data_IF_118126376710
#
_entry.id   IF_118126376710
#
_cell.length_a   1.000
_cell.length_b   1.000
_cell.length_c   1.000
_cell.angle_alpha   90.00
_cell.angle_beta   90.00
_cell.angle_gamma   90.00
#
_symmetry.space_group_name_H-M   'P 1'
#
loop_
_entity.id
_entity.type
_entity.pdbx_description
1 polymer ?
#
# COMPACT_ATOMS: atom_id res chain seq x y z
N UNK A 1 31.58 -8.63 2.71
CA UNK A 1 30.32 -8.37 3.17
C UNK A 1 29.98 -8.93 4.15
N UNK A 2 30.30 -10.15 5.07
CA UNK A 2 29.96 -10.36 6.52
C UNK A 2 30.01 -9.08 7.53
N UNK A 3 30.86 -7.83 7.23
CA UNK A 3 31.30 -7.19 7.99
C UNK A 3 29.60 -6.02 7.59
N UNK A 4 29.31 -5.78 6.86
CA UNK A 4 28.35 -5.21 6.22
C UNK A 4 27.22 -5.35 6.82
N UNK A 5 26.43 -6.79 6.61
CA UNK A 5 26.00 -7.59 7.19
C UNK A 5 25.88 -7.41 8.73
N UNK A 6 26.84 -7.83 9.56
CA UNK A 6 26.63 -7.71 10.45
C UNK A 6 26.53 -5.73 11.27
N UNK A 7 26.81 -4.88 10.39
CA UNK A 7 26.57 -3.89 10.22
C UNK A 7 25.40 -3.41 10.05
N UNK A 8 24.47 -3.92 9.05
CA UNK A 8 23.18 -3.78 8.59
C UNK A 8 21.95 -4.25 9.90
N UNK A 9 22.77 -5.71 10.31
CA UNK A 9 22.04 -6.21 11.63
C UNK A 9 21.71 -5.55 12.69
N UNK A 10 22.96 -4.78 13.46
CA UNK A 10 23.42 -3.83 14.38
C UNK A 10 21.99 -2.62 14.21
N UNK A 11 22.05 -2.38 12.86
CA UNK A 11 21.17 -1.00 12.76
C UNK A 11 19.90 -1.31 13.09
N UNK A 12 19.12 -2.01 12.04
CA UNK A 12 17.80 -3.05 12.44
C UNK A 12 17.49 -3.08 13.78
N UNK A 13 18.79 -3.98 14.83
CA UNK A 13 18.55 -4.06 15.79
C UNK A 13 17.78 -2.95 16.94
N UNK A 14 18.66 -1.64 16.57
CA UNK A 14 18.39 -0.26 17.16
C UNK A 14 16.79 0.01 16.83
N UNK A 15 16.16 -0.62 15.18
CA UNK A 15 14.45 -0.52 15.21
C UNK A 15 13.82 -1.18 16.16
N UNK A 16 14.23 -2.58 16.13
CA UNK A 16 13.71 -3.49 16.94
C UNK A 16 13.79 -3.01 18.11
N UNK A 17 14.34 -2.54 19.21
CA UNK A 17 14.47 -2.32 20.28
C UNK A 17 13.57 -1.46 20.71
N UNK A 18 12.96 -0.28 20.04
CA UNK A 18 11.60 0.26 20.46
C UNK A 18 10.97 -0.51 20.77
N UNK A 19 10.14 0.05 22.03
CA UNK A 19 8.50 -0.61 22.51
C UNK A 19 7.63 -0.78 21.69
N UNK A 20 6.78 -1.91 21.11
CA UNK A 20 6.38 -1.93 20.48
C UNK A 20 6.50 -2.47 19.17
N UNK A 21 7.57 -2.46 18.49
CA UNK A 21 7.97 -2.92 17.56
C UNK A 21 8.56 -4.28 17.72
N UNK A 22 7.61 -5.15 16.50
CA UNK A 22 7.74 -6.54 16.41
C UNK A 22 8.64 -7.31 15.45
N UNK A 23 8.66 -6.72 14.15
CA UNK A 23 9.71 -7.24 13.26
C UNK A 23 10.09 -6.23 12.53
N UNK A 24 11.26 -6.20 11.99
CA UNK A 24 12.46 -4.99 11.16
C UNK A 24 13.02 -6.03 10.24
N UNK A 25 12.45 -5.65 8.72
CA UNK A 25 13.48 -6.16 7.29
C UNK A 25 14.04 -5.11 6.50
N UNK A 26 14.97 -5.31 6.23
CA UNK A 26 16.03 -4.58 5.17
C UNK A 26 15.34 -5.77 3.81
N UNK A 27 14.68 -5.28 2.97
CA UNK A 27 14.04 -5.74 1.75
C UNK A 27 14.65 -5.26 0.04
N UNK A 28 15.09 -5.97 -0.69
CA UNK A 28 15.27 -5.68 -2.03
C UNK A 28 14.34 -5.26 -2.72
N UNK A 29 14.04 -4.31 -3.73
CA UNK A 29 12.87 -4.48 -4.99
C UNK A 29 12.48 -5.31 -5.23
N UNK A 30 13.49 -6.41 -5.53
CA UNK A 30 12.68 -7.91 -6.25
C UNK A 30 12.17 -9.10 -5.38
N UNK A 31 11.55 -8.34 -3.81
CA UNK A 31 11.61 -9.01 -2.81
C UNK A 31 11.93 -9.93 -1.87
N UNK A 32 13.37 -9.78 -1.98
CA UNK A 32 14.36 -10.42 -1.30
C UNK A 32 14.39 -9.94 -0.39
N UNK A 33 15.14 -10.58 1.40
CA UNK A 33 15.37 -10.57 2.44
C UNK A 33 16.77 -10.30 2.33
N UNK A 34 17.04 -9.54 2.65
CA UNK A 34 19.05 -8.93 2.57
C UNK A 34 19.36 -9.33 4.14
N UNK A 35 18.67 -8.68 5.42
CA UNK A 35 18.91 -8.97 6.70
C UNK A 35 17.54 -8.53 7.52
N UNK A 36 17.41 -9.39 8.69
CA UNK A 36 16.03 -9.29 9.78
C UNK A 36 16.22 -8.88 11.17
N UNK A 37 15.71 -8.33 11.77
CA UNK A 37 15.49 -8.44 13.36
C UNK A 37 13.86 -8.16 13.90
N UNK A 38 14.22 -9.55 14.73
CA UNK A 38 12.57 -9.26 15.07
C UNK A 38 12.19 -11.10 15.48
N UNK A 39 10.84 -10.80 15.74
CA UNK A 39 9.99 -12.06 16.48
C UNK A 39 10.10 -12.73 14.95
N UNK A 40 9.99 -13.54 14.64
CA UNK A 40 9.47 -14.14 13.05
C UNK A 40 8.95 -16.33 13.38
N UNK A 41 8.09 -16.02 12.81
CA UNK A 41 7.37 -18.00 12.93
C UNK A 41 8.21 -18.29 12.32
N UNK A 42 8.53 -18.54 11.01
CA UNK A 42 9.70 -18.91 9.92
C UNK A 42 9.78 -18.33 9.17
N UNK A 43 11.51 -18.60 8.20
CA UNK A 43 11.81 -17.87 7.34
C UNK A 43 10.83 -17.93 6.26
N UNK A 44 9.81 -18.70 6.17
CA UNK A 44 8.88 -18.42 5.00
C UNK A 44 7.93 -17.20 5.35
N UNK A 45 7.84 -16.99 6.67
CA UNK A 45 7.02 -15.71 6.71
C UNK A 45 8.02 -14.41 6.77
N UNK A 46 9.30 -14.30 6.88
CA UNK A 46 10.15 -13.39 6.02
C UNK A 46 10.07 -12.94 4.42
N UNK A 47 10.31 -13.88 3.74
CA UNK A 47 9.82 -14.04 2.52
C UNK A 47 8.53 -13.90 1.89
N UNK A 48 7.36 -14.29 3.06
CA UNK A 48 6.27 -13.70 2.33
C UNK A 48 5.94 -12.25 2.84
N UNK A 49 6.47 -12.02 3.52
CA UNK A 49 6.16 -10.30 4.14
C UNK A 49 7.22 -9.71 2.83
N UNK A 50 7.98 -9.97 2.66
CA UNK A 50 8.84 -9.02 1.40
C UNK A 50 8.23 -9.55 0.51
N UNK A 51 8.46 -10.62 -0.70
CA UNK A 51 7.43 -10.73 -1.54
C UNK A 51 6.12 -9.29 -1.43
N UNK A 52 5.15 -9.66 -0.39
CA UNK A 52 3.95 -8.77 -0.47
C UNK A 52 4.54 -7.31 -0.36
N UNK A 53 5.77 -6.96 0.60
CA UNK A 53 5.88 -5.53 0.55
C UNK A 53 6.81 -4.91 -0.51
N UNK A 54 7.12 -5.91 -1.04
CA UNK A 54 7.98 -5.78 -2.66
C UNK A 54 6.53 -5.05 -3.81
N UNK A 55 5.81 -6.12 -3.72
CA UNK A 55 4.32 -5.47 -4.71
C UNK A 55 3.95 -4.21 -3.85
N UNK A 56 4.00 -3.98 -2.97
CA UNK A 56 3.29 -2.66 -2.42
C UNK A 56 3.77 -1.49 -2.62
N UNK A 57 5.22 -1.45 -2.52
CA UNK A 57 6.40 -0.93 -2.60
C UNK A 57 6.53 -0.47 -4.62
N UNK A 58 6.66 -1.11 -5.50
CA UNK A 58 6.64 -1.02 -6.50
C UNK A 58 5.20 -0.19 -6.99
N UNK A 59 4.27 -0.84 -6.53
CA UNK A 59 2.84 0.34 -6.98
C UNK A 59 3.10 1.70 -6.50
N UNK A 60 3.54 1.46 -5.12
CA UNK A 60 3.82 2.56 -4.50
C UNK A 60 4.34 3.51 -5.19
N UNK A 61 5.95 3.22 -5.50
CA UNK A 61 6.58 3.89 -6.70
C UNK A 61 6.07 4.43 -8.07
N UNK A 62 5.13 3.66 -8.56
CA UNK A 62 4.51 3.82 -9.90
C UNK A 62 3.74 4.64 -9.68
N UNK A 63 3.07 4.81 -8.78
CA UNK A 63 2.00 6.20 -8.15
C UNK A 63 2.58 7.67 -7.43
N UNK A 64 3.94 7.38 -7.38
CA UNK A 64 4.51 8.68 -6.41
C UNK A 64 6.22 8.48 -6.80
N UNK A 65 6.47 8.25 -8.56
CA UNK A 65 7.90 8.09 -8.62
C UNK A 65 8.70 9.65 -8.39
N UNK A 66 9.77 8.84 -7.32
CA UNK A 66 11.04 9.24 -6.83
C UNK A 66 10.42 10.01 -6.31
N UNK A 67 8.96 10.29 -5.06
CA UNK A 67 8.40 11.72 -4.29
C UNK A 67 8.63 10.44 -3.29
N UNK A 68 7.95 9.28 -2.93
CA UNK A 68 7.70 8.71 -1.68
C UNK A 68 8.80 8.88 -0.91
N UNK A 69 8.71 9.10 0.40
CA UNK A 69 9.00 9.47 1.47
C UNK A 69 9.10 7.86 2.53
N UNK A 70 8.13 7.77 2.93
CA UNK A 70 7.33 6.42 3.48
C UNK A 70 6.14 5.97 3.17
N UNK A 71 5.45 5.15 3.74
CA UNK A 71 4.70 4.54 3.75
C UNK A 71 3.98 3.97 5.34
N UNK A 72 2.86 4.41 5.91
CA UNK A 72 2.24 3.56 6.95
C UNK A 72 0.54 3.00 6.39
N UNK A 73 0.92 1.77 6.84
CA UNK A 73 0.04 1.27 6.56
C UNK A 73 -1.11 0.72 7.93
N UNK A 74 -2.37 0.96 8.25
CA UNK A 74 -2.46 0.92 9.44
C UNK A 74 -3.84 -0.38 9.23
N UNK A 75 -3.80 -0.88 10.15
CA UNK A 75 -4.86 -2.32 10.03
C UNK A 75 -5.15 -1.77 11.55
N UNK A 76 -6.42 -3.20 12.29
CA UNK A 76 -7.16 -3.20 13.29
C UNK A 76 -6.14 -3.73 14.58
N UNK A 77 -4.85 -4.21 14.38
CA UNK A 77 -4.00 -4.93 15.39
C UNK A 77 -3.01 -4.30 15.22
N UNK A 78 -1.95 -3.54 14.06
CA UNK A 78 -1.02 -3.80 13.84
C UNK A 78 -0.68 -2.48 12.72
N UNK A 79 0.69 -2.18 13.32
CA UNK A 79 1.09 -0.77 12.13
C UNK A 79 2.09 -1.53 11.18
N UNK A 80 2.55 -1.09 9.80
CA UNK A 80 3.65 -1.35 9.21
C UNK A 80 3.92 -0.13 8.53
N UNK A 81 4.92 0.14 8.15
CA UNK A 81 5.90 1.20 8.00
C UNK A 81 6.89 0.87 7.34
N UNK A 82 6.58 1.09 5.96
CA UNK A 82 7.93 0.74 4.57
C UNK A 82 8.63 2.35 4.81
N UNK A 83 9.93 1.82 4.45
CA UNK A 83 10.63 3.30 4.37
C UNK A 83 11.50 3.61 3.06
N UNK A 84 11.64 3.73 1.77
CA UNK A 84 13.13 3.74 0.71
C UNK A 84 14.31 3.55 1.63
N UNK A 85 15.52 3.37 1.21
CA UNK A 85 16.22 3.88 1.66
C UNK A 85 17.46 4.62 0.70
N UNK A 86 17.32 5.60 0.38
CA UNK A 86 17.91 6.53 -0.26
C UNK A 86 19.30 6.52 -0.22
N UNK A 87 20.06 5.32 -1.28
CA UNK A 87 21.47 5.27 -1.41
C UNK A 87 21.76 6.48 -2.41
N UNK A 88 22.81 7.14 -1.90
CA UNK A 88 22.50 8.85 -2.57
C UNK A 88 23.28 8.65 -3.53
N UNK A 89 23.17 8.05 -4.64
CA UNK A 89 23.92 8.07 -6.15
C UNK A 89 23.13 8.49 -6.66
N UNK A 90 23.12 9.72 -6.55
CA UNK A 90 22.79 10.55 -8.18
C UNK A 90 23.76 10.12 -9.35
N UNK A 91 23.80 8.94 -9.45
CA UNK A 91 24.70 8.65 -11.09
C UNK A 91 23.80 8.44 -11.83
N UNK A 92 23.16 9.86 -12.36
CA UNK A 92 22.96 9.79 -13.77
C UNK A 92 24.07 8.94 -14.39
N UNK A 93 23.99 8.15 -14.94
CA UNK A 93 24.73 7.40 -15.85
C UNK A 93 25.17 5.71 -15.80
N UNK A 94 24.43 5.49 -17.47
CA UNK A 94 24.50 4.48 -17.78
C UNK A 94 24.34 2.88 -17.99
N UNK A 95 23.63 2.64 -17.18
CA UNK A 95 23.05 1.15 -17.17
C UNK A 95 21.57 1.42 -17.77
N UNK A 96 20.88 2.28 -18.23
CA UNK A 96 19.44 1.83 -19.04
C UNK A 96 18.96 0.55 -19.74
N UNK A 97 19.39 -0.27 -18.35
CA UNK A 97 18.83 -1.74 -19.35
C UNK A 97 17.50 -2.28 -18.76
N UNK A 98 16.85 -1.65 -17.51
CA UNK A 98 15.54 -1.86 -17.34
C UNK A 98 15.04 -0.27 -16.48
N UNK A 99 14.20 0.59 -17.39
CA UNK A 99 14.03 1.90 -17.48
C UNK A 99 13.02 2.24 -16.12
N UNK A 100 13.72 1.62 -15.32
CA UNK A 100 13.22 2.42 -13.34
C UNK A 100 14.01 2.74 -12.65
N UNK A 101 13.35 4.17 -12.40
CA UNK A 101 13.91 5.32 -11.63
C UNK A 101 13.42 5.12 -10.17
N UNK A 102 14.03 4.32 -9.36
CA UNK A 102 13.56 3.83 -8.05
C UNK A 102 14.74 3.39 -6.78
N UNK A 103 13.88 3.38 -5.41
CA UNK A 103 15.23 2.91 -4.78
C UNK A 103 15.15 1.36 -4.68
N UNK A 104 16.57 0.64 -4.89
CA UNK A 104 16.49 -0.42 -4.75
C UNK A 104 16.56 -1.16 -3.39
N UNK A 105 16.35 -0.64 -2.20
CA UNK A 105 16.09 -1.39 -1.03
C UNK A 105 15.30 -0.26 -0.53
N UNK A 106 14.45 -1.06 0.67
CA UNK A 106 13.62 -0.50 1.74
C UNK A 106 13.74 -1.41 3.23
N UNK A 107 13.08 -0.56 3.89
CA UNK A 107 13.15 -1.86 5.44
C UNK A 107 11.81 -1.28 5.47
N UNK A 108 10.91 -2.71 5.86
CA UNK A 108 10.05 -2.68 6.25
C UNK A 108 9.99 -3.22 8.16
N UNK A 109 8.96 -2.38 8.71
CA UNK A 109 8.78 -2.35 10.08
C UNK A 109 7.55 -2.96 11.07
N UNK A 110 6.75 -3.75 11.24
CA UNK A 110 5.69 -4.17 11.71
C UNK A 110 5.61 -3.82 13.55
N UNK A 111 4.86 -3.54 13.62
CA UNK A 111 4.73 -2.90 15.21
C UNK A 111 3.05 -2.62 15.64
N UNK A 112 3.06 -3.12 17.02
CA UNK A 112 1.81 -2.91 17.45
C UNK A 112 1.16 -0.75 17.48
N UNK A 113 -0.56 -1.39 17.49
CA UNK A 113 -1.05 -0.14 17.56
C UNK A 113 -0.43 1.09 17.88
N UNK A 114 -0.57 0.85 19.30
CA UNK A 114 0.06 1.86 20.74
C UNK A 114 1.63 2.25 20.39
N UNK A 115 2.01 1.68 19.67
CA UNK A 115 3.77 2.28 19.34
C UNK A 115 4.13 3.74 19.35
N UNK A 116 4.91 4.12 19.97
CA UNK A 116 5.17 5.35 19.48
C UNK A 116 6.00 5.69 18.34
N UNK A 117 5.34 6.35 17.54
CA UNK A 117 5.11 6.44 15.81
C UNK A 117 6.84 7.48 15.76
N UNK A 118 6.73 8.22 16.64
CA UNK A 118 7.66 9.55 16.63
C UNK A 118 9.00 9.19 16.84
N UNK A 119 9.12 7.90 17.96
CA UNK A 119 10.60 7.24 18.64
C UNK A 119 10.95 6.37 16.74
N UNK A 120 9.97 5.68 16.42
CA UNK A 120 10.14 4.58 14.78
C UNK A 120 11.17 5.61 14.12
N UNK A 121 10.20 6.96 13.48
CA UNK A 121 10.65 8.06 12.64
C UNK A 121 12.08 8.43 13.27
N UNK A 122 12.26 8.34 14.45
CA UNK A 122 13.76 9.19 14.74
C UNK A 122 14.95 8.27 14.40
N UNK A 123 14.50 7.08 14.54
CA UNK A 123 15.75 5.61 14.93
C UNK A 123 15.76 5.09 13.73
N UNK A 124 14.47 5.10 12.85
CA UNK A 124 14.47 5.06 11.39
C UNK A 124 15.50 5.89 10.70
N UNK A 125 15.34 7.55 10.96
CA UNK A 125 15.57 8.54 9.94
C UNK A 125 17.41 8.12 10.12
N UNK A 126 18.13 7.93 11.27
CA UNK A 126 19.58 7.46 11.65
C UNK A 126 19.84 5.96 10.73
N UNK A 127 18.83 5.12 11.37
CA UNK A 127 19.02 3.68 10.42
C UNK A 127 19.60 4.06 8.96
N UNK A 128 18.33 4.20 8.38
CA UNK A 128 18.55 4.27 6.84
C UNK A 128 19.86 5.11 6.51
N UNK A 129 19.72 6.42 7.19
CA UNK A 129 21.10 6.88 6.51
C UNK A 129 22.63 6.12 6.95
N UNK A 130 23.09 5.17 7.80
CA UNK A 130 24.00 4.16 8.42
C UNK A 130 23.89 3.26 7.11
N UNK A 131 22.49 2.62 6.93
CA UNK A 131 22.36 1.25 5.91
C UNK A 131 22.62 1.92 4.75
N UNK A 132 22.29 2.89 4.45
CA UNK A 132 22.75 3.55 2.94
C UNK A 132 24.04 3.42 2.99
N UNK A 133 24.97 4.24 3.51
CA UNK A 133 26.28 4.47 4.06
C UNK A 133 27.03 3.13 3.97
N UNK A 134 26.53 2.43 4.38
CA UNK A 134 27.27 0.91 4.56
C UNK A 134 26.93 0.52 2.94
N UNK A 135 26.13 0.27 2.46
CA UNK A 135 25.05 0.04 0.85
C UNK A 135 26.98 0.55 -0.02
N UNK A 136 26.72 1.80 -0.29
CA UNK A 136 27.54 2.68 -0.75
C UNK A 136 28.88 2.57 -0.62
N UNK A 137 29.28 2.48 0.71
CA UNK A 137 30.32 1.79 0.82
C UNK A 137 30.99 0.36 0.64
N UNK A 138 30.25 -0.45 0.04
CA UNK A 138 30.39 -2.01 0.00
C UNK A 138 30.72 -1.56 -1.05
N UNK A 139 30.74 -1.17 -2.19
CA UNK A 139 30.50 -1.02 -3.85
C UNK A 139 29.58 -1.34 -4.28
N UNK A 140 30.15 -1.54 -5.66
CA UNK A 140 28.53 -1.42 -6.85
C UNK A 140 27.69 -2.62 -7.20
N UNK A 141 28.44 -4.05 -6.36
CA UNK A 141 27.91 -4.74 -6.38
C UNK A 141 27.34 -5.44 -4.51
N UNK A 142 26.54 -4.41 -4.15
CA UNK A 142 25.59 -5.22 -2.62
C UNK A 142 24.30 -5.56 -3.61
N UNK A 143 24.51 -7.26 -4.14
CA UNK A 143 23.38 -8.02 -4.58
C UNK A 143 23.54 -8.96 -3.39
N UNK A 144 22.47 -9.44 -2.62
CA UNK A 144 22.71 -10.51 -1.84
C UNK A 144 23.23 -12.02 -3.00
N UNK A 145 23.89 -12.48 -2.55
CA UNK A 145 24.16 -13.65 -4.13
C UNK A 145 22.54 -14.38 -4.08
N UNK A 146 22.49 -14.37 -5.51
CA UNK A 146 21.78 -14.66 -6.15
C UNK A 146 21.20 -16.72 -5.70
N UNK A 147 19.71 -16.35 -5.13
CA UNK A 147 19.66 -18.34 -4.98
C UNK A 147 19.65 -18.82 -6.10
N UNK A 148 20.53 -19.41 -6.22
CA UNK A 148 20.36 -20.24 -7.57
C UNK A 148 19.38 -21.92 -6.50
N UNK A 149 18.11 -21.94 -6.71
CA UNK A 149 17.52 -22.76 -6.77
C UNK A 149 17.98 -23.68 -7.68
N UNK A 150 18.04 -25.06 -6.85
CA UNK A 150 18.19 -26.56 -7.85
C UNK A 150 17.16 -26.65 -8.35
N UNK A 151 16.93 -27.69 -9.59
CA UNK A 151 16.40 -28.00 -10.67
C UNK A 151 14.85 -28.96 -9.37
N UNK A 152 15.39 -29.56 -8.61
CA UNK A 152 14.20 -29.96 -7.60
C UNK A 152 13.69 -29.12 -6.76
N UNK A 153 13.93 -27.49 -6.18
CA UNK A 153 13.66 -26.70 -5.79
C UNK A 153 12.86 -25.59 -6.69
N UNK A 154 13.18 -25.49 -7.89
CA UNK A 154 12.46 -24.55 -8.66
C UNK A 154 11.03 -25.88 -9.08
N UNK A 155 11.21 -27.07 -8.90
CA UNK A 155 10.11 -27.68 -9.46
C UNK A 155 9.38 -27.87 -8.33
N UNK A 156 10.09 -28.21 -7.65
CA UNK A 156 9.11 -27.98 -6.06
C UNK A 156 7.62 -26.34 -5.73
N UNK A 157 8.29 -25.20 -6.15
CA UNK A 157 7.80 -24.20 -6.22
C UNK A 157 7.29 -24.04 -7.37
N UNK A 158 7.30 -24.34 -8.35
CA UNK A 158 6.37 -24.85 -9.74
C UNK A 158 5.15 -25.36 -9.56
N UNK A 159 5.66 -26.39 -8.78
CA UNK A 159 4.28 -27.37 -8.39
C UNK A 159 3.72 -26.52 -7.40
N UNK A 160 4.24 -25.63 -6.06
CA UNK A 160 3.21 -25.21 -5.05
C UNK A 160 2.27 -24.11 -5.96
N UNK A 161 3.01 -23.42 -6.93
CA UNK A 161 2.40 -22.52 -7.83
C UNK A 161 1.18 -23.00 -8.85
N UNK A 162 1.34 -24.70 -8.90
CA UNK A 162 0.67 -25.45 -9.51
C UNK A 162 -0.71 -25.89 -8.52
N UNK A 163 -1.19 -24.64 -7.94
CA UNK A 163 -2.30 -25.10 -6.87
C UNK A 163 -3.45 -26.07 -7.54
N UNK A 164 -3.75 -26.77 -7.03
CA UNK A 164 -4.70 -27.80 -7.41
C UNK A 164 -6.01 -27.18 -6.98
N UNK A 165 -6.62 -27.00 -7.93
CA UNK A 165 -8.02 -26.56 -7.68
C UNK A 165 -8.93 -27.41 -7.20
N UNK A 166 -8.61 -28.45 -6.20
CA UNK A 166 -9.26 -29.37 -5.30
C UNK A 166 -9.51 -28.73 -4.09
N UNK A 167 -9.21 -27.32 -3.49
CA UNK A 167 -10.35 -26.86 -2.79
C UNK A 167 -11.65 -26.19 -3.68
N UNK A 168 -12.80 -26.32 -2.96
CA UNK A 168 -13.70 -25.67 -3.25
C UNK A 168 -13.28 -24.68 -2.32
N UNK A 169 -13.05 -23.59 -2.64
CA UNK A 169 -12.96 -22.17 -2.44
C UNK A 169 -14.53 -22.16 -3.23
N UNK A 170 -15.50 -22.26 -2.47
CA UNK A 170 -16.80 -21.34 -3.17
C UNK A 170 -16.30 -20.17 -2.87
N UNK A 171 -15.37 -19.28 -4.10
CA UNK A 171 -15.96 -17.82 -4.03
C UNK A 171 -17.25 -17.30 -5.25
N UNK A 172 -17.69 -17.07 -3.68
CA UNK A 172 -18.91 -16.64 -3.98
C UNK A 172 -18.66 -15.62 -5.13
N UNK A 173 -18.43 -15.76 -6.31
CA UNK A 173 -18.73 -14.46 -6.82
C UNK A 173 -20.02 -13.64 -6.64
N UNK A 174 -19.81 -12.82 -5.57
CA UNK A 174 -20.89 -12.26 -5.20
C UNK A 174 -20.79 -11.69 -6.37
N UNK A 175 -21.47 -11.19 -7.47
CA UNK A 175 -21.42 -10.22 -8.40
C UNK A 175 -22.76 -8.95 -7.04
N UNK A 176 -22.32 -8.33 -6.29
CA UNK A 176 -22.74 -7.59 -5.59
C UNK A 176 -23.18 -6.09 -6.40
N UNK A 177 -24.27 -6.06 -6.98
CA UNK A 177 -24.80 -4.96 -7.87
C UNK A 177 -24.43 -3.77 -6.85
N UNK A 178 -23.72 -2.59 -7.36
CA UNK A 178 -24.12 -1.49 -6.54
C UNK A 178 -24.79 -0.68 -7.72
N UNK A 179 -26.07 -0.35 -6.94
CA UNK A 179 -26.87 0.67 -8.17
C UNK A 179 -27.18 2.01 -6.99
N UNK A 180 -26.76 2.96 -7.86
CA UNK A 180 -26.95 4.28 -7.23
C UNK A 180 -27.72 5.52 -8.08
N UNK A 181 -28.85 5.45 -7.12
CA UNK A 181 -29.86 6.58 -7.49
C UNK A 181 -28.94 7.98 -7.68
N UNK A 182 -29.95 8.61 -8.70
CA UNK A 182 -29.43 10.18 -8.58
C UNK A 182 -29.79 10.94 -7.25
N UNK A 183 -30.11 10.49 -6.53
CA UNK A 183 -30.25 10.79 -4.92
C UNK A 183 -28.95 10.27 -3.82
N UNK A 184 -28.74 9.14 -4.53
CA UNK A 184 -27.32 8.42 -3.32
C UNK A 184 -25.69 9.35 -3.99
N UNK A 185 -26.39 9.52 -5.43
CA UNK A 185 -25.41 9.80 -6.16
C UNK A 185 -25.26 11.49 -5.96
N UNK A 186 -25.58 12.37 -5.64
CA UNK A 186 -25.94 13.78 -5.12
C UNK A 186 -25.24 14.27 -3.79
N UNK A 187 -25.64 13.05 -2.78
CA UNK A 187 -25.21 13.20 -1.58
C UNK A 187 -23.42 12.55 -1.43
N UNK A 188 -23.50 11.68 -2.17
CA UNK A 188 -21.99 11.36 -1.93
C UNK A 188 -21.48 12.90 -2.85
N UNK A 189 -21.51 13.24 -3.89
CA UNK A 189 -20.78 14.15 -4.45
C UNK A 189 -20.61 15.42 -3.49
N UNK A 190 -21.80 16.15 -2.73
CA UNK A 190 -21.78 16.48 -1.89
C UNK A 190 -20.99 16.66 -0.75
N UNK A 191 -21.37 15.39 -0.17
CA UNK A 191 -20.22 14.51 1.02
C UNK A 191 -18.30 15.17 0.17
N UNK A 192 -17.90 14.63 -1.09
CA UNK A 192 -16.76 15.02 -1.21
C UNK A 192 -16.66 16.65 -1.44
N UNK A 193 -17.72 17.26 -1.57
CA UNK A 193 -17.27 18.70 -2.19
C UNK A 193 -17.39 19.22 -0.42
N UNK A 194 -17.72 18.99 0.28
CA UNK A 194 -17.84 19.45 1.50
C UNK A 194 -16.21 19.32 1.99
N UNK A 195 -16.08 17.79 1.49
CA UNK A 195 -14.81 17.59 2.19
C UNK A 195 -13.71 18.40 1.39
N UNK A 196 -13.52 18.75 0.40
CA UNK A 196 -12.88 19.66 -0.26
C UNK A 196 -12.79 20.70 0.18
N UNK A 197 -13.39 21.23 0.47
CA UNK A 197 -13.76 22.45 1.08
C UNK A 197 -13.63 22.98 2.42
N UNK A 198 -13.67 21.79 3.31
CA UNK A 198 -13.75 22.04 4.76
C UNK A 198 -12.17 21.55 5.31
N UNK A 199 -11.35 20.67 4.45
CA UNK A 199 -9.80 19.79 4.78
C UNK A 199 -8.90 20.91 3.61
N UNK A 200 -8.10 21.47 4.79
CA UNK A 200 -7.11 22.59 3.96
C UNK A 200 -6.10 21.21 3.05
N UNK A 201 -6.14 22.39 2.21
CA UNK A 201 -4.71 21.95 1.31
C UNK A 201 -5.38 20.37 0.29
N UNK A 202 -6.63 20.02 0.07
CA UNK A 202 -6.61 19.05 -0.22
C UNK A 202 -6.26 19.29 -1.90
N UNK A 203 -5.70 18.65 -2.91
CA UNK A 203 -5.90 18.83 -4.04
C UNK A 203 -6.23 17.89 -4.57
N UNK A 204 -6.68 16.65 -4.15
CA UNK A 204 -7.65 15.44 -5.10
C UNK A 204 -8.26 14.66 -3.90
N UNK A 205 -9.65 14.57 -4.32
CA UNK A 205 -10.43 13.64 -3.29
C UNK A 205 -11.18 12.96 -4.49
N UNK A 206 -10.77 11.16 -4.40
CA UNK A 206 -11.69 10.39 -5.71
C UNK A 206 -12.12 9.26 -5.23
N UNK A 207 -13.30 8.46 -5.26
CA UNK A 207 -13.75 7.22 -4.71
C UNK A 207 -13.47 6.47 -6.14
N UNK A 208 -13.30 5.54 -5.82
CA UNK A 208 -12.93 4.08 -6.83
C UNK A 208 -13.42 2.42 -6.23
N UNK A 209 -14.29 1.96 -7.01
CA UNK A 209 -15.20 0.86 -6.41
C UNK A 209 -14.32 -0.31 -6.16
N UNK A 210 -14.60 -1.44 -5.90
CA UNK A 210 -13.86 -2.30 -6.13
C UNK A 210 -13.49 -2.91 -7.40
N UNK A 211 -12.65 -3.38 -8.08
CA UNK A 211 -11.44 -3.96 -8.99
C UNK A 211 -11.31 -2.32 -9.72
N UNK A 212 -11.23 -1.54 -8.79
CA UNK A 212 -10.46 0.09 -8.82
C UNK A 212 -11.20 0.59 -10.26
N UNK A 213 -12.77 0.69 -10.24
CA UNK A 213 -13.39 1.17 -11.43
C UNK A 213 -13.90 2.93 -10.60
N UNK A 214 -13.15 3.79 -11.70
CA UNK A 214 -13.21 5.04 -10.85
C UNK A 214 -14.92 5.45 -10.74
N UNK A 215 -15.63 6.14 -9.11
CA UNK A 215 -16.86 6.18 -9.42
C UNK A 215 -17.35 8.09 -9.56
N UNK A 216 -16.16 8.83 -8.31
CA UNK A 216 -16.10 9.84 -8.22
C UNK A 216 -14.44 10.72 -8.59
N UNK A 217 -14.30 11.67 -9.30
CA UNK A 217 -13.24 12.36 -8.83
C UNK A 217 -13.01 13.61 -8.97
N UNK A 218 -12.36 14.65 -7.50
CA UNK A 218 -12.57 15.78 -7.60
C UNK A 218 -11.05 16.17 -7.57
N UNK A 219 -10.79 16.89 -8.54
CA UNK A 219 -9.08 17.44 -8.83
C UNK A 219 -9.14 18.92 -8.88
N UNK A 220 -8.33 19.30 -7.62
CA UNK A 220 -8.43 21.02 -7.64
C UNK A 220 -7.11 21.70 -8.26
N UNK A 221 -6.45 20.44 -9.01
CA UNK A 221 -4.99 20.79 -9.76
C UNK A 221 -5.37 20.33 -11.09
N UNK A 222 -5.43 20.72 -12.26
CA UNK A 222 -4.90 20.64 -13.81
C UNK A 222 -4.72 19.29 -14.04
N UNK A 223 -3.74 18.57 -13.49
CA UNK A 223 -3.35 17.29 -13.69
C UNK A 223 -4.38 16.23 -13.93
N UNK A 224 -4.17 15.31 -15.18
CA UNK A 224 -5.25 14.59 -15.38
C UNK A 224 -5.22 13.05 -14.61
N UNK A 225 -5.93 12.98 -13.42
CA UNK A 225 -5.58 12.02 -12.20
C UNK A 225 -6.51 10.89 -12.48
N UNK A 226 -7.04 10.59 -13.59
CA UNK A 226 -8.15 9.24 -13.73
C UNK A 226 -7.91 7.97 -13.72
N UNK A 227 -6.34 7.74 -14.10
CA UNK A 227 -5.52 6.68 -13.48
C UNK A 227 -5.47 6.24 -11.75
N UNK A 228 -5.26 7.49 -11.39
CA UNK A 228 -5.02 7.20 -9.67
C UNK A 228 -5.56 6.74 -8.78
N UNK A 229 -7.01 6.87 -9.02
CA UNK A 229 -8.29 6.22 -8.34
C UNK A 229 -7.92 4.77 -8.25
N UNK A 230 -7.65 4.07 -9.76
CA UNK A 230 -7.17 2.40 -10.01
C UNK A 230 -5.82 1.95 -9.13
N UNK A 231 -5.01 2.99 -9.53
CA UNK A 231 -3.71 2.86 -8.59
C UNK A 231 -3.66 2.89 -7.15
N UNK A 232 -4.44 3.87 -6.74
CA UNK A 232 -4.73 3.73 -5.35
C UNK A 232 -5.62 2.46 -4.57
N UNK A 233 -6.46 2.00 -5.49
CA UNK A 233 -7.65 0.85 -5.19
C UNK A 233 -5.94 -0.33 -5.22
N UNK A 234 -5.08 -0.74 -6.19
CA UNK A 234 -4.61 -1.99 -6.33
C UNK A 234 -3.43 -1.64 -5.05
N UNK A 235 -3.22 0.05 -4.68
CA UNK A 235 -1.85 -0.28 -3.94
C UNK A 235 -2.84 -0.85 -2.28
N UNK A 236 -3.81 -0.12 -2.02
CA UNK A 236 -4.85 -0.49 -0.88
C UNK A 236 -5.01 -1.70 -0.44
N UNK A 237 -5.39 -2.58 -2.00
CA UNK A 237 -5.87 -4.09 -1.98
C UNK A 237 -4.46 -4.50 -1.94
N UNK A 238 -3.21 -4.50 -2.10
CA UNK A 238 -2.31 -5.20 -2.22
C UNK A 238 -1.80 -5.14 -0.93
N UNK A 239 -2.13 -3.79 -0.18
CA UNK A 239 -1.79 -3.53 0.98
C UNK A 239 -2.27 -4.76 2.24
N UNK A 240 -3.97 -5.15 1.44
CA UNK A 240 -4.95 -5.56 2.53
C UNK A 240 -3.85 -7.22 2.78
N UNK A 241 -3.48 -8.12 1.52
CA UNK A 241 -2.74 -9.08 1.88
C UNK A 241 -1.75 -9.17 2.79
N UNK A 242 -0.66 -8.05 2.94
CA UNK A 242 0.29 -7.86 4.77
C UNK A 242 -0.34 -8.03 5.59
N UNK A 243 -1.43 -7.50 6.09
CA UNK A 243 -1.96 -7.26 7.28
C UNK A 243 -2.76 -8.26 7.74
N UNK A 244 -3.52 -9.14 6.37
CA UNK A 244 -3.93 -10.45 6.76
C UNK A 244 -3.05 -11.40 6.81
N UNK A 245 -1.51 -11.56 6.05
CA UNK A 245 -0.82 -12.14 6.48
C UNK A 245 -0.03 -12.41 7.64
N UNK A 246 0.15 -11.14 8.36
CA UNK A 246 0.82 -11.09 9.80
C UNK A 246 0.01 -11.20 10.46
N UNK A 247 -1.48 -10.62 11.11
CA UNK A 247 -2.44 -10.67 11.76
C UNK A 247 -3.46 -11.58 12.03
N UNK A 248 -4.16 -11.17 10.50
CA UNK A 248 -5.27 -11.45 9.73
C UNK A 248 -6.61 -11.33 10.48
N UNK A 249 -5.80 -9.47 10.33
CA UNK A 249 -6.99 -8.39 10.53
C UNK A 249 -7.12 -7.63 9.23
N UNK A 250 -8.51 -6.73 9.39
CA UNK A 250 -8.54 -6.23 8.19
C UNK A 250 -7.73 -4.64 8.25
N UNK A 251 -7.72 -4.44 7.27
CA UNK A 251 -6.91 -2.64 6.94
C UNK A 251 -7.41 -1.67 7.02
N UNK A 252 -7.56 -0.69 7.75
CA UNK A 252 -7.74 0.45 7.76
C UNK A 252 -7.81 2.00 6.58
N UNK A 253 -6.51 1.97 6.68
CA UNK A 253 -5.82 2.98 5.89
C UNK A 253 -4.51 2.67 5.66
N UNK A 254 -3.90 3.16 4.42
CA UNK A 254 -2.57 3.87 3.76
C UNK A 254 -2.51 4.70 3.70
N UNK A 255 -1.38 5.28 4.17
CA UNK A 255 -0.83 6.64 4.22
C UNK A 255 0.91 6.60 3.65
N UNK A 256 0.42 7.46 2.09
CA UNK A 256 1.63 7.40 1.45
C UNK A 256 2.54 8.86 1.86
N UNK A 257 3.57 9.10 2.27
CA UNK A 257 3.83 10.44 2.45
C UNK A 257 5.13 10.57 1.52
N UNK A 258 4.91 11.84 0.71
CA UNK A 258 5.64 12.00 -0.37
C UNK A 258 6.10 13.69 -0.07
N UNK A 259 7.03 14.16 -0.71
CA UNK A 259 7.88 15.77 -0.65
C UNK A 259 7.16 16.72 -0.70
N UNK A 260 5.59 16.56 -1.72
CA UNK A 260 5.04 17.84 -1.92
C UNK A 260 3.67 17.66 -0.77
N UNK A 261 3.51 16.07 -0.62
CA UNK A 261 1.73 16.18 -0.67
C UNK A 261 1.95 14.63 0.58
N UNK A 262 0.70 14.58 0.92
CA UNK A 262 0.53 13.17 1.71
C UNK A 262 -0.73 12.86 1.09
N UNK A 263 -0.75 11.32 0.25
CA UNK A 263 -1.95 10.43 -0.20
C UNK A 263 -2.26 9.59 1.09
N UNK A 264 -3.92 9.97 0.95
CA UNK A 264 -4.44 9.01 2.01
C UNK A 264 -5.53 8.20 1.62
N UNK A 265 -5.33 6.78 2.05
CA UNK A 265 -6.33 5.70 1.03
C UNK A 265 -6.84 5.05 2.34
N UNK A 266 -8.73 5.33 1.99
CA UNK A 266 -9.29 4.72 3.34
C UNK A 266 -9.90 3.76 2.48
N UNK A 267 -10.31 2.33 3.18
CA UNK A 267 -11.69 1.50 2.71
C UNK A 267 -12.75 2.11 2.78
N UNK A 268 -13.88 2.00 1.74
CA UNK A 268 -15.21 2.33 2.08
C UNK A 268 -15.67 0.85 1.97
N UNK A 269 -17.48 0.45 2.19
CA UNK A 269 -17.80 -0.23 1.57
C UNK A 269 -18.20 -0.47 0.38
N UNK A 270 -17.32 -1.60 -0.50
CA UNK A 270 -16.85 -1.57 -1.99
C UNK A 270 -16.49 -1.06 -2.50
N UNK A 271 -15.30 -0.31 -2.15
CA UNK A 271 -14.22 0.63 -2.43
C UNK A 271 -13.39 1.04 -1.65
N UNK A 272 -12.71 2.25 -2.41
CA UNK A 272 -11.61 3.12 -1.65
C UNK A 272 -12.24 4.36 -1.85
N UNK A 273 -11.45 5.37 -0.40
CA UNK A 273 -11.83 6.70 -0.30
C UNK A 273 -9.93 7.81 -0.51
N UNK A 274 -9.85 7.65 -1.73
CA UNK A 274 -8.18 8.63 -2.06
C UNK A 274 -8.43 9.69 -1.78
N UNK A 275 -7.49 10.48 -1.01
CA UNK A 275 -7.07 11.79 -1.12
C UNK A 275 -5.45 12.08 -1.12
N UNK A 276 -5.12 13.05 -1.95
CA UNK A 276 -4.18 13.82 -1.56
C UNK A 276 -4.06 15.19 -0.66
N UNK A 277 -3.35 15.69 -0.04
CA UNK A 277 -2.96 17.09 0.77
C UNK A 277 -1.78 17.50 0.89
N UNK A 278 -1.45 18.80 0.67
CA UNK A 278 -0.20 19.46 0.30
C UNK A 278 0.12 19.16 1.74
N UNK A 279 1.76 19.11 1.69
CA UNK A 279 2.48 19.24 2.65
C UNK A 279 2.81 20.19 3.77
N UNK A 280 2.28 21.33 3.39
CA UNK A 280 2.73 22.51 3.70
C UNK A 280 1.21 23.12 4.31
N UNK A 281 0.10 22.75 4.57
CA UNK A 281 -1.08 22.84 5.43
C UNK A 281 -1.83 21.67 6.16
N UNK A 282 -0.59 20.53 6.59
CA UNK A 282 -0.98 19.80 7.16
C UNK A 282 -0.64 19.67 8.86
N UNK A 283 -2.36 19.81 9.22
CA UNK A 283 -2.73 19.84 10.32
C UNK A 283 -3.15 17.90 10.71
N UNK A 284 -1.96 17.12 11.31
CA UNK A 284 -2.34 15.59 11.05
C UNK A 284 -3.40 15.81 12.06
N UNK A 285 -3.18 16.06 13.28
CA UNK A 285 -4.37 16.31 14.11
C UNK A 285 -5.96 16.37 13.66
N UNK A 286 -5.89 16.84 13.24
CA UNK A 286 -7.19 17.45 12.28
C UNK A 286 -7.78 17.04 11.22
N UNK A 287 -6.45 16.37 10.58
CA UNK A 287 -7.06 15.06 9.44
C UNK A 287 -7.17 14.05 9.85
N UNK A 288 -6.49 13.53 11.00
CA UNK A 288 -6.91 12.14 11.66
C UNK A 288 -8.57 12.36 12.62
N UNK A 289 -8.94 13.29 12.89
CA UNK A 289 -10.18 13.59 13.10
C UNK A 289 -11.40 13.83 11.55
N UNK A 290 -11.17 14.45 10.82
CA UNK A 290 -11.72 14.67 9.89
C UNK A 290 -12.01 14.00 8.97
N UNK A 291 -10.99 13.33 8.21
CA UNK A 291 -11.15 12.28 7.16
C UNK A 291 -11.71 10.74 7.68
N UNK A 292 -11.51 10.49 8.70
CA UNK A 292 -12.26 9.04 9.65
C UNK A 292 -14.05 9.20 9.50
N UNK A 293 -14.24 10.45 9.65
CA UNK A 293 -15.84 10.90 9.97
C UNK A 293 -16.43 10.85 8.15
N UNK A 294 -15.37 11.63 7.55
CA UNK A 294 -16.20 11.69 6.33
C UNK A 294 -16.34 10.32 5.31
N UNK A 295 -15.21 9.42 5.68
CA UNK A 295 -15.02 7.80 5.01
C UNK A 295 -15.80 7.13 5.91
N UNK A 296 -16.42 7.28 6.79
CA UNK A 296 -17.54 6.77 7.60
C UNK A 296 -18.88 7.29 6.94
N UNK A 297 -19.33 8.25 6.51
CA UNK A 297 -20.93 8.90 5.72
C UNK A 297 -20.68 8.37 4.20
N UNK A 298 -19.20 7.91 4.11
CA UNK A 298 -19.21 7.85 2.60
C UNK A 298 -19.82 5.86 2.62
N UNK A 299 -19.04 5.45 3.78
CA UNK A 299 -19.35 4.15 3.57
C UNK A 299 -20.69 3.85 4.04
N UNK A 300 -21.31 4.55 4.86
CA UNK A 300 -23.47 4.18 5.07
C UNK A 300 -23.80 4.41 3.68
N UNK A 301 -23.51 5.59 3.26
CA UNK A 301 -23.94 6.00 1.55
C UNK A 301 -23.77 4.72 0.29
N UNK A 302 -22.48 4.34 0.82
CA UNK A 302 -22.08 2.57 -0.27
C UNK A 302 -22.95 1.28 0.31
N UNK A 303 -23.56 1.65 1.55
CA UNK A 303 -23.98 0.32 1.99
C UNK A 303 -25.69 0.58 1.94
N UNK A 304 -26.16 1.99 1.97
CA UNK A 304 -27.75 2.06 0.83
C UNK A 304 -27.28 1.77 -0.49
N UNK A 305 -26.43 2.05 -1.31
CA UNK A 305 -26.40 1.92 -2.63
C UNK A 305 -26.82 0.25 -2.76
N UNK A 306 -25.97 -0.29 -1.87
CA UNK A 306 -26.06 -2.03 -1.96
C UNK A 306 -27.65 -2.37 -1.97
N UNK A 307 -28.28 -1.98 -0.62
CA UNK A 307 -29.58 -2.26 -0.85
C UNK A 307 -30.78 -2.16 -1.49
N UNK A 308 -30.13 -1.32 -2.81
CA UNK A 308 -31.61 -0.80 -3.90
C UNK A 308 -31.79 -1.85 -5.19
N UNK A 309 -32.90 -2.49 -4.51
CA UNK A 309 -33.32 -3.81 -5.83
C UNK A 309 -32.94 -2.93 -7.12
N UNK A 310 -31.91 -3.87 -7.95
CA UNK A 310 -32.24 -4.08 -9.60
C UNK A 310 -33.34 -4.71 -10.04
N UNK A 311 -34.11 -3.58 -10.64
CA UNK A 311 -35.59 -4.19 -11.40
C UNK A 311 -34.57 -5.51 -12.44
N UNK A 312 -34.99 -6.87 -12.63
CA UNK A 312 -34.66 -7.51 -13.12
C UNK A 312 -34.91 -7.25 -14.99
N UNK A 313 -33.75 -7.20 -15.50
CA UNK A 313 -33.80 -6.74 -16.95
C UNK A 313 -34.81 -8.65 -17.38
N UNK A 314 -35.92 -7.86 -17.83
CA UNK A 314 -36.86 -8.89 -18.57
C UNK A 314 -36.31 -9.03 -20.02
N UNK A 315 -35.10 -10.09 -20.47
CA UNK A 315 -34.54 -9.95 -21.09
C UNK A 315 -35.42 -10.16 -22.55
N UNK A 316 -36.86 -11.18 -22.05
CA UNK A 316 -37.55 -11.51 -22.92
C UNK A 316 -38.38 -10.32 -23.83
N UNK A 317 -38.35 -9.27 -23.14
CA UNK A 317 -39.03 -7.87 -24.02
C UNK A 317 -37.98 -7.26 -25.12
N UNK A 318 -36.90 -7.69 -24.96
CA UNK A 318 -35.71 -7.06 -25.87
C UNK A 318 -36.27 -7.62 -27.38
N UNK A 319 -36.22 -8.65 -27.16
CA UNK A 319 -36.09 -9.64 -28.43
C UNK A 319 -37.77 -9.99 -29.47
N UNK A 320 -38.12 -9.41 -28.79
CA UNK A 320 -39.66 -8.74 -28.96
C UNK A 320 -40.07 -8.44 -30.44
N UNK A 321 -39.32 -7.24 -30.03
CA UNK A 321 -39.55 -6.37 -30.99
C UNK A 321 -38.56 -6.47 -32.85
N UNK A 322 -37.63 -7.50 -32.71
CA UNK A 322 -37.12 -7.98 -33.66
C UNK A 322 -37.73 -9.28 -34.07
N UNK A 323 -39.11 -9.76 -34.08
CA UNK A 323 -39.97 -10.85 -34.82
C UNK A 323 -41.08 -9.87 -35.26
#
# INVERSE_FOLDING_TARGET
MENSLTGIKSCLGRIKSITGVENVVLTQRDGQPVESSGVWLSRNEIFGVCSIVSAVFNVAEQLHSGNLNYMLIDGERAKILIAPINSGNNFESDLNVSGFKGSEYFITITARLKVNLGAIMISMKDTIQSIGRIINGSGENFKPPLRSYDDNELKRILESFNVKEDGESQDTIDSENININETLSEKIRDCIFDFSKRVPGVKMASIALDGGYPFLNISLDSLNLQAEGALSYSLYDTSKRIISTLKKTPINNVLCECKQYSHFIYGIKKGIFSTFISSGQKRLGLLRLLIPQYVNWLSDYMIEASKIETPLLEIGNIFEDFK
#
